data_IF_785885863046
#
_entry.id   IF_785885863046
#
_cell.length_a   1.000
_cell.length_b   1.000
_cell.length_c   1.000
_cell.angle_alpha   90.00
_cell.angle_beta   90.00
_cell.angle_gamma   90.00
#
_symmetry.space_group_name_H-M   'P 1'
#
loop_
_entity.id
_entity.type
_entity.pdbx_description
1 polymer ?
#
# COMPACT_ATOMS: atom_id res chain seq x y z
N UNK A 1 -13.16 -13.03 8.49
CA UNK A 1 -11.80 -12.33 8.58
C UNK A 1 -10.60 -12.50 7.63
N UNK A 2 -9.97 -11.79 6.64
CA UNK A 2 -8.89 -12.58 5.59
C UNK A 2 -7.77 -11.96 6.47
N UNK A 3 -7.00 -13.14 6.48
CA UNK A 3 -6.01 -12.57 7.20
C UNK A 3 -4.51 -12.96 6.38
N UNK A 4 -3.75 -12.05 6.84
CA UNK A 4 -2.58 -11.58 5.67
C UNK A 4 -1.51 -11.70 7.16
N UNK A 5 -0.75 -12.84 6.85
CA UNK A 5 0.24 -12.79 7.79
C UNK A 5 1.63 -12.08 6.90
N UNK A 6 1.77 -11.04 7.25
CA UNK A 6 3.08 -10.16 6.82
C UNK A 6 4.19 -11.30 5.93
N UNK A 7 4.57 -12.03 6.38
CA UNK A 7 5.18 -13.10 5.53
C UNK A 7 5.06 -13.33 4.59
N UNK A 8 3.56 -14.09 4.07
CA UNK A 8 2.96 -14.73 2.75
C UNK A 8 3.10 -13.57 1.87
N UNK A 9 2.82 -11.77 2.10
CA UNK A 9 2.79 -11.23 1.60
C UNK A 9 3.86 -10.92 0.83
N UNK A 10 4.98 -10.91 1.89
CA UNK A 10 6.54 -10.32 0.75
C UNK A 10 6.38 -11.29 -0.07
N UNK A 11 6.95 -12.95 0.18
CA UNK A 11 6.60 -13.80 -0.72
C UNK A 11 6.11 -14.14 -1.84
N UNK A 12 4.83 -13.53 -1.64
CA UNK A 12 3.74 -13.63 -3.24
C UNK A 12 4.03 -12.37 -3.56
N UNK A 13 4.69 -11.23 -3.67
CA UNK A 13 4.64 -10.25 -4.24
C UNK A 13 5.83 -10.35 -4.78
N UNK A 14 7.02 -11.38 -4.17
CA UNK A 14 8.41 -11.30 -4.95
C UNK A 14 8.22 -12.19 -6.12
N UNK A 15 7.20 -13.77 -5.67
CA UNK A 15 6.64 -14.29 -6.80
C UNK A 15 5.90 -13.71 -7.89
N UNK A 16 4.94 -12.85 -7.43
CA UNK A 16 4.26 -12.02 -9.28
C UNK A 16 5.57 -10.93 -9.78
N UNK A 17 6.45 -10.53 -8.62
CA UNK A 17 7.49 -9.47 -9.31
C UNK A 17 8.38 -10.43 -10.70
N UNK A 18 8.79 -11.87 -9.98
CA UNK A 18 9.41 -12.45 -11.05
C UNK A 18 9.14 -13.20 -12.19
N UNK A 19 7.87 -12.86 -12.31
CA UNK A 19 7.14 -12.92 -13.57
C UNK A 19 7.59 -12.49 -14.51
N UNK A 20 7.65 -13.03 -15.89
CA UNK A 20 8.09 -12.39 -17.75
C UNK A 20 6.98 -11.27 -17.30
N UNK A 21 5.36 -11.41 -16.66
CA UNK A 21 4.19 -10.89 -16.93
C UNK A 21 4.26 -9.57 -16.87
N UNK A 22 3.78 -8.47 -17.64
CA UNK A 22 4.12 -6.87 -17.05
C UNK A 22 2.74 -6.89 -16.19
N UNK A 23 1.70 -7.77 -16.28
CA UNK A 23 0.54 -7.74 -15.48
C UNK A 23 0.74 -7.58 -14.11
N UNK A 24 1.66 -8.81 -14.01
CA UNK A 24 1.94 -9.54 -12.78
C UNK A 24 2.76 -9.00 -11.82
N UNK A 25 3.41 -8.14 -12.86
CA UNK A 25 4.64 -6.67 -12.15
C UNK A 25 3.76 -5.55 -11.13
N UNK A 26 2.64 -5.52 -12.32
CA UNK A 26 1.73 -4.10 -12.03
C UNK A 26 0.68 -4.69 -10.77
N UNK A 27 0.11 -5.82 -10.32
CA UNK A 27 -0.39 -6.41 -9.19
C UNK A 27 0.77 -6.44 -8.23
N UNK A 28 1.77 -7.07 -8.26
CA UNK A 28 2.90 -6.62 -7.11
C UNK A 28 3.11 -4.97 -6.89
N UNK A 29 3.24 -4.36 -7.64
CA UNK A 29 3.18 -2.33 -7.49
C UNK A 29 1.96 -2.29 -6.80
N UNK A 30 1.02 -2.75 -7.40
CA UNK A 30 0.01 -2.26 -6.37
C UNK A 30 -0.58 -2.69 -4.85
N UNK A 31 -0.34 -3.90 -5.02
CA UNK A 31 -0.11 -4.45 -3.64
C UNK A 31 1.01 -3.93 -2.68
N UNK A 32 2.33 -3.52 -2.87
CA UNK A 32 2.98 -3.00 -2.39
C UNK A 32 2.63 -1.40 -1.92
N UNK A 33 1.80 -0.48 -2.93
CA UNK A 33 1.33 0.86 -2.26
C UNK A 33 0.21 0.66 -1.31
N UNK A 34 -0.52 -0.65 -1.87
CA UNK A 34 -1.75 -0.30 -0.74
C UNK A 34 -1.14 -0.99 0.36
N UNK A 35 0.03 -1.88 0.90
CA UNK A 35 1.17 -1.77 2.12
C UNK A 35 1.39 -0.86 2.68
N UNK A 36 2.13 -0.32 1.79
CA UNK A 36 2.95 0.98 2.51
C UNK A 36 1.24 1.90 2.59
N UNK A 37 0.65 2.37 1.78
CA UNK A 37 -0.24 3.10 2.43
C UNK A 37 -1.01 3.28 3.50
N UNK A 38 -1.14 1.61 3.87
CA UNK A 38 -2.32 0.96 5.31
C UNK A 38 -1.14 1.37 6.42
N UNK A 39 -0.22 1.01 6.14
CA UNK A 39 0.75 0.58 7.69
C UNK A 39 1.18 2.13 7.42
N UNK A 40 1.47 3.37 6.86
CA UNK A 40 1.66 4.70 7.12
C UNK A 40 0.72 5.44 7.76
N UNK A 41 -0.83 4.98 7.48
CA UNK A 41 -2.12 5.51 8.25
C UNK A 41 -2.05 5.08 9.47
N UNK A 42 -1.90 3.60 9.32
CA UNK A 42 -1.82 2.99 11.05
C UNK A 42 -0.24 3.56 12.12
N UNK A 43 0.18 4.13 10.99
CA UNK A 43 1.37 4.35 12.26
C UNK A 43 1.01 5.90 12.15
N UNK A 44 0.70 6.82 11.90
CA UNK A 44 0.04 8.10 12.03
C UNK A 44 -1.12 8.27 12.82
N UNK A 45 -1.50 7.03 13.34
CA UNK A 45 -2.73 7.32 14.08
C UNK A 45 -2.11 6.54 15.55
N UNK A 46 -1.35 5.30 15.48
CA UNK A 46 -1.23 4.91 16.80
C UNK A 46 0.05 4.40 17.36
N UNK A 47 1.33 5.80 16.03
CA UNK A 47 2.49 5.66 16.41
C UNK A 47 3.25 4.27 16.67
N UNK A 48 2.75 3.18 16.05
CA UNK A 48 3.41 2.05 15.86
C UNK A 48 2.85 1.13 14.81
N UNK A 49 3.32 0.10 14.22
CA UNK A 49 3.06 -0.76 13.71
C UNK A 49 2.59 -2.46 13.64
N UNK A 50 2.16 -3.00 13.07
CA UNK A 50 1.30 -4.04 13.94
C UNK A 50 1.41 -5.41 13.59
N UNK A 51 1.30 -6.13 14.08
CA UNK A 51 1.30 -8.08 12.96
C UNK A 51 0.63 -8.22 12.13
N UNK A 52 -0.53 -7.18 12.30
CA UNK A 52 -1.95 -7.85 11.44
C UNK A 52 -2.58 -6.45 10.90
N UNK A 53 -3.36 -6.27 9.71
CA UNK A 53 -4.19 -5.05 9.79
C UNK A 53 -6.02 -5.82 9.47
N UNK A 54 -6.58 -4.86 9.43
CA UNK A 54 -7.92 -5.56 8.96
C UNK A 54 -7.87 -4.12 7.40
N UNK A 55 -7.89 -5.12 6.30
CA UNK A 55 -7.81 -5.36 4.82
C UNK A 55 -9.35 -4.88 4.59
N UNK A 56 -10.54 -4.19 5.79
CA UNK A 56 -11.75 -4.04 5.25
C UNK A 56 -11.67 -2.04 6.06
N UNK A 57 -10.97 -2.20 6.51
CA UNK A 57 -10.44 -0.74 7.74
C UNK A 57 -9.60 0.03 6.70
N UNK A 58 -9.48 1.39 7.78
CA UNK A 58 -8.73 2.49 7.63
C UNK A 58 -7.19 2.20 7.85
N UNK A 59 -7.16 0.92 7.99
CA UNK A 59 -5.69 0.47 8.54
C UNK A 59 -5.60 0.07 10.32
N UNK A 60 -7.46 0.17 10.69
CA UNK A 60 -6.99 -0.22 12.01
C UNK A 60 -6.08 -1.55 11.97
N UNK A 61 -5.74 -1.65 13.51
CA UNK A 61 -5.17 -2.89 13.91
C UNK A 61 -5.77 -3.68 13.88
N UNK A 62 -5.46 -4.81 13.27
CA UNK A 62 -6.96 -6.34 12.71
C UNK A 62 -6.86 -6.89 14.61
N UNK A 63 -8.07 -7.07 14.85
CA UNK A 63 -8.76 -7.62 16.09
C UNK A 63 -8.61 -9.22 15.61
N UNK A 64 -9.15 -10.48 16.69
CA UNK A 64 -9.58 -11.53 16.47
C UNK A 64 -8.19 -12.58 16.73
N UNK A 65 -8.54 -14.00 17.15
CA UNK A 65 -7.39 -14.40 17.88
C UNK A 65 -7.13 -14.95 18.86
N UNK A 66 -6.15 -15.64 19.57
CA UNK A 66 -5.77 -16.22 20.98
C UNK A 66 -5.42 -15.09 21.75
N UNK A 67 -4.57 -14.09 21.19
CA UNK A 67 -3.81 -12.66 21.69
C UNK A 67 -4.46 -11.67 20.81
N UNK A 68 -4.08 -10.63 22.25
CA UNK A 68 -4.49 -9.22 21.49
C UNK A 68 -3.00 -8.57 20.02
N UNK A 69 -3.03 -7.87 19.95
CA UNK A 69 -2.61 -7.42 18.32
C UNK A 69 -0.72 -6.98 19.41
N UNK A 70 -0.01 -7.27 18.81
CA UNK A 70 1.66 -6.76 19.27
C UNK A 70 1.87 -5.86 18.40
N UNK A 71 2.65 -4.49 19.15
CA UNK A 71 3.16 -3.43 18.70
C UNK A 71 4.14 -3.66 18.06
N UNK A 72 5.20 -2.80 17.14
CA UNK A 72 6.03 -3.40 16.84
C UNK A 72 6.63 -4.33 16.47
N UNK A 73 5.72 -5.02 15.15
CA UNK A 73 6.56 -6.18 15.11
C UNK A 73 7.31 -5.81 14.14
N UNK A 74 8.23 -6.63 14.31
CA UNK A 74 9.54 -6.21 13.52
C UNK A 74 9.66 -6.88 11.94
N UNK A 75 9.10 -8.17 11.49
CA UNK A 75 8.66 -8.40 10.07
C UNK A 75 7.94 -7.13 9.40
N UNK A 76 6.70 -6.92 9.59
CA UNK A 76 6.40 -5.79 9.67
C UNK A 76 6.91 -4.21 8.98
N UNK A 77 8.03 -3.97 10.22
CA UNK A 77 8.79 -3.25 9.81
C UNK A 77 9.66 -3.26 8.60
N UNK A 78 10.17 -4.75 9.05
CA UNK A 78 11.16 -4.99 7.51
C UNK A 78 10.70 -4.95 6.51
N UNK A 79 9.09 -6.18 6.39
CA UNK A 79 9.07 -5.84 4.64
C UNK A 79 8.65 -4.57 4.54
N UNK A 80 8.01 -3.36 5.34
CA UNK A 80 7.90 -1.69 4.51
C UNK A 80 9.17 -1.50 3.89
N UNK A 81 10.24 -1.73 5.06
CA UNK A 81 11.64 -1.10 4.58
C UNK A 81 11.72 -1.79 3.11
N UNK A 82 12.10 -3.31 2.79
CA UNK A 82 12.07 -3.91 1.72
C UNK A 82 11.27 -3.66 0.42
N UNK A 83 10.02 -2.76 1.08
CA UNK A 83 8.91 -2.54 -0.69
C UNK A 83 9.38 -0.91 -0.95
N UNK A 84 9.99 -0.17 0.46
CA UNK A 84 10.44 1.18 -0.27
C UNK A 84 11.53 0.94 -0.63
N UNK A 85 12.26 0.17 -0.24
CA UNK A 85 14.07 -0.30 -1.15
C UNK A 85 13.75 -0.14 -2.40
N UNK A 86 12.93 -1.69 -2.83
CA UNK A 86 12.49 -2.40 -4.18
C UNK A 86 11.72 -1.04 -4.91
N UNK A 87 10.26 -0.49 -4.56
CA UNK A 87 9.76 0.22 -5.58
C UNK A 87 9.76 1.70 -5.20
N UNK A 88 10.58 2.33 -4.40
CA UNK A 88 10.67 3.89 -3.99
C UNK A 88 10.34 4.53 -4.80
N UNK A 89 11.51 4.07 -5.94
CA UNK A 89 10.89 5.44 -6.88
C UNK A 89 9.74 5.60 -7.76
N UNK A 90 8.93 4.62 -7.30
CA UNK A 90 7.53 4.06 -7.62
C UNK A 90 6.43 4.66 -6.69
N UNK A 91 6.73 4.47 -5.68
CA UNK A 91 5.74 4.57 -4.94
C UNK A 91 5.17 5.69 -4.09
N UNK A 92 3.89 5.90 -4.25
CA UNK A 92 3.55 7.52 -4.26
C UNK A 92 2.74 8.16 -2.54
N UNK A 93 3.43 8.80 -2.25
CA UNK A 93 3.15 9.26 -0.66
C UNK A 93 1.59 9.45 -0.94
N UNK A 94 1.07 9.07 0.98
CA UNK A 94 -0.86 9.22 0.62
C UNK A 94 -0.70 10.78 0.68
N UNK A 95 0.04 11.68 0.66
CA UNK A 95 -0.62 13.09 0.45
C UNK A 95 -1.12 13.55 -1.30
N UNK A 96 -0.58 12.03 -2.36
CA UNK A 96 -1.03 12.71 -3.71
C UNK A 96 -2.15 11.98 -3.94
N UNK A 97 -3.03 10.80 -3.16
CA UNK A 97 -3.70 10.06 -3.46
C UNK A 97 -5.37 10.18 -3.11
N UNK A 98 -5.13 11.70 -2.72
CA UNK A 98 -6.57 12.26 -2.72
C UNK A 98 -6.88 13.30 -4.06
N UNK A 99 -6.86 12.55 -5.04
CA UNK A 99 -7.06 13.17 -6.65
C UNK A 99 -7.32 12.32 -7.23
N UNK A 100 -8.48 11.13 -7.84
CA UNK A 100 -8.44 10.54 -8.45
C UNK A 100 -10.04 10.17 -8.97
N UNK A 101 -10.99 10.54 -8.56
CA UNK A 101 -12.42 10.83 -8.98
C UNK A 101 -12.66 10.54 -10.16
N UNK A 102 -12.97 9.01 -10.64
CA UNK A 102 -13.33 9.09 -11.64
C UNK A 102 -14.45 9.70 -12.66
N UNK A 103 -14.05 10.38 -13.85
CA UNK A 103 -15.16 10.45 -14.55
C UNK A 103 -14.29 12.62 -14.85
N UNK A 104 -14.55 12.37 -16.25
CA UNK A 104 -14.47 13.73 -16.92
C UNK A 104 -12.93 13.76 -17.75
N UNK A 105 -12.60 13.37 -18.46
CA UNK A 105 -11.08 14.16 -19.61
C UNK A 105 -11.82 15.36 -20.16
N UNK A 106 -11.40 16.44 -19.57
CA UNK A 106 -11.72 17.91 -20.42
C UNK A 106 -10.02 17.98 -20.75
N UNK A 107 -10.29 18.09 -22.29
CA UNK A 107 -8.52 18.46 -22.53
C UNK A 107 -8.22 19.64 -22.28
N UNK A 108 -7.14 20.29 -21.88
CA UNK A 108 -6.24 21.16 -21.72
C UNK A 108 -5.95 21.71 -23.36
N UNK A 109 -6.32 22.87 -23.68
CA UNK A 109 -5.93 23.21 -25.45
C UNK A 109 -6.54 24.48 -25.53
N UNK A 110 -5.29 25.45 -25.26
CA UNK A 110 -5.15 26.30 -26.34
C UNK A 110 -5.69 27.72 -25.86
N UNK A 111 -4.94 28.51 -24.94
CA UNK A 111 -5.19 30.28 -24.84
C UNK A 111 -5.19 30.60 -26.48
N UNK A 112 -5.91 31.28 -27.07
CA UNK A 112 -5.78 32.58 -27.94
C UNK A 112 -7.39 33.53 -28.17
N UNK A 113 -6.89 34.88 -27.94
CA UNK A 113 -8.00 35.93 -27.57
C UNK A 113 -8.10 36.34 -29.23
N UNK A 114 -9.21 36.78 -28.99
CA UNK A 114 -9.89 37.86 -29.63
C UNK A 114 -10.17 37.94 -31.29
N UNK A 115 -11.95 38.45 -31.48
CA UNK A 115 -12.20 39.11 -32.62
C UNK A 115 -12.94 37.73 -33.59
#
# INVERSE_FOLDING_TARGET
>A
MFRIEVNRLSTFLKGLWGLPSEKAKEVAFDLAQRWISTNWKAYLKYEAMFEKYDVTGDGKPGGGGEYEVQLGFGWTNGVALQLLDQFGDRLISASASLSFSFGVVVFCGGLLAVL
#
